data_IF_163384589825
#
_entry.id   IF_163384589825
#
_cell.length_a   1.000
_cell.length_b   1.000
_cell.length_c   1.000
_cell.angle_alpha   90.00
_cell.angle_beta   90.00
_cell.angle_gamma   90.00
#
_symmetry.space_group_name_H-M   'P 1'
#
loop_
_entity.id
_entity.type
_entity.pdbx_description
1 polymer ?
#
# COMPACT_ATOMS: atom_id res chain seq x y z
N UNK A 1 -11.53 -3.42 -18.16
CA UNK A 1 -12.10 -3.53 -19.19
C UNK A 1 -11.71 -2.76 -20.17
N UNK A 2 -10.95 -1.63 -20.49
CA UNK A 2 -10.22 -1.17 -21.31
C UNK A 2 -8.94 -1.74 -21.85
N UNK A 3 -7.91 -2.42 -20.55
CA UNK A 3 -6.78 -2.58 -20.35
C UNK A 3 -6.88 -3.72 -21.77
N UNK A 4 -7.95 -4.90 -21.01
CA UNK A 4 -7.93 -6.04 -21.92
C UNK A 4 -8.45 -5.62 -23.11
N UNK A 5 -9.52 -4.96 -23.56
CA UNK A 5 -9.96 -5.08 -24.95
C UNK A 5 -8.58 -4.58 -26.31
N UNK A 6 -7.63 -3.97 -25.25
CA UNK A 6 -6.29 -2.94 -26.44
C UNK A 6 -4.98 -4.10 -25.88
N UNK A 7 -5.41 -4.98 -24.85
CA UNK A 7 -3.80 -5.51 -24.72
C UNK A 7 -2.80 -4.87 -23.94
N UNK A 8 -3.25 -3.93 -23.09
CA UNK A 8 -2.46 -2.97 -22.35
C UNK A 8 -1.68 -4.04 -21.24
N UNK A 9 -0.27 -3.04 -20.72
CA UNK A 9 0.69 -3.97 -19.84
C UNK A 9 -0.05 -3.61 -18.52
N UNK A 10 -0.64 -2.18 -18.13
CA UNK A 10 -1.24 -1.89 -17.17
C UNK A 10 -2.45 -0.69 -17.89
N UNK A 11 -3.13 0.05 -16.17
CA UNK A 11 -4.27 0.66 -16.53
C UNK A 11 -3.72 1.55 -15.13
N UNK A 12 -4.10 2.95 -15.18
CA UNK A 12 -4.08 3.87 -13.92
C UNK A 12 -5.06 4.53 -13.92
N UNK A 13 -5.70 5.17 -12.62
CA UNK A 13 -6.89 5.82 -12.04
C UNK A 13 -6.50 6.73 -10.97
N UNK A 14 -6.28 7.38 -11.75
CA UNK A 14 -6.77 8.59 -10.69
C UNK A 14 -7.61 9.06 -9.65
N UNK A 15 -7.56 9.79 -8.89
CA UNK A 15 -8.52 10.58 -7.76
C UNK A 15 -8.61 12.16 -8.34
N UNK A 16 -9.70 12.80 -7.67
CA UNK A 16 -10.34 14.40 -8.43
C UNK A 16 -8.89 14.90 -8.03
N UNK A 17 -7.86 14.80 -7.16
CA UNK A 17 -6.82 16.06 -6.89
C UNK A 17 -5.87 15.05 -7.11
N UNK A 18 -5.62 13.84 -7.86
CA UNK A 18 -5.05 12.60 -7.92
C UNK A 18 -3.53 12.55 -6.79
N UNK A 19 -3.69 12.64 -5.49
CA UNK A 19 -2.94 12.46 -4.57
C UNK A 19 -3.10 10.85 -4.91
N UNK A 20 -3.58 9.52 -5.18
CA UNK A 20 -3.73 8.39 -5.08
C UNK A 20 -3.80 7.83 -6.58
N UNK A 21 -3.50 6.63 -6.47
CA UNK A 21 -3.20 5.57 -7.80
C UNK A 21 -3.22 4.36 -7.18
N UNK A 22 -5.09 4.20 -7.91
CA UNK A 22 -4.91 2.64 -8.36
C UNK A 22 -4.22 2.21 -9.54
N UNK A 23 -4.15 0.70 -9.63
CA UNK A 23 -3.60 0.47 -11.26
C UNK A 23 -5.05 -0.81 -11.41
N UNK A 24 -4.64 -1.35 -12.76
CA UNK A 24 -5.33 -2.77 -13.58
C UNK A 24 -4.02 -3.34 -14.31
N UNK A 25 -3.76 -4.37 -13.97
CA UNK A 25 -2.64 -5.45 -14.24
C UNK A 25 -3.18 -5.89 -15.97
N UNK A 26 -2.57 -6.62 -16.74
CA UNK A 26 -2.92 -7.10 -18.24
C UNK A 26 -4.01 -7.88 -18.06
N UNK A 27 -4.17 -8.43 -16.77
CA UNK A 27 -5.10 -10.05 -16.74
C UNK A 27 -7.10 -9.15 -16.02
N UNK A 28 -6.59 -7.75 -16.10
CA UNK A 28 -7.52 -7.31 -15.47
C UNK A 28 -8.24 -7.40 -13.80
N UNK A 29 -7.09 -7.89 -13.29
CA UNK A 29 -6.95 -7.66 -11.63
C UNK A 29 -6.87 -6.36 -11.20
N UNK A 30 -7.46 -5.85 -10.34
CA UNK A 30 -7.27 -3.94 -9.24
C UNK A 30 -6.34 -4.50 -8.42
N UNK A 31 -5.12 -3.32 -9.09
CA UNK A 31 -3.89 -3.41 -8.16
C UNK A 31 -4.16 -2.31 -6.85
N UNK A 32 -4.60 -2.85 -5.74
CA UNK A 32 -4.76 -1.61 -4.62
C UNK A 32 -3.40 -1.26 -4.25
N UNK A 33 -3.29 -0.05 -2.93
CA UNK A 33 -2.11 0.46 -2.68
C UNK A 33 -1.33 -0.64 -1.85
N UNK A 34 -1.93 -1.71 -1.59
CA UNK A 34 -1.26 -3.28 -0.70
C UNK A 34 -0.50 -3.49 -1.58
N UNK A 35 -0.85 -3.90 -2.88
CA UNK A 35 -0.28 -4.41 -3.78
C UNK A 35 0.98 -3.43 -4.42
N UNK A 36 0.84 -1.54 -4.07
CA UNK A 36 1.55 -0.65 -4.97
C UNK A 36 2.91 -1.05 -4.15
N UNK A 37 2.52 -0.68 -2.44
CA UNK A 37 3.62 -0.57 -1.13
C UNK A 37 4.43 -1.98 -1.38
N UNK A 38 3.92 -2.71 -1.74
CA UNK A 38 4.68 -4.31 -1.95
C UNK A 38 6.11 -4.30 -3.15
N UNK A 39 5.18 -4.31 -3.80
CA UNK A 39 5.82 -3.85 -5.51
C UNK A 39 7.39 -2.91 -5.50
N UNK A 40 6.65 -1.65 -4.97
CA UNK A 40 7.80 -1.12 -4.70
C UNK A 40 8.65 -0.95 -3.64
N UNK A 41 8.38 -1.06 -2.71
CA UNK A 41 9.41 -1.54 -1.40
C UNK A 41 10.38 -3.12 -1.66
N UNK A 42 9.94 -4.11 -2.05
CA UNK A 42 10.21 -5.01 -3.14
C UNK A 42 11.57 -5.10 -3.82
N UNK A 43 11.00 -4.21 -4.83
CA UNK A 43 12.08 -3.31 -6.04
C UNK A 43 12.98 -2.51 -5.62
N UNK A 44 12.90 -1.54 -5.17
CA UNK A 44 13.53 -0.46 -4.11
C UNK A 44 14.93 -1.66 -2.86
N UNK A 45 14.44 -2.38 -2.17
CA UNK A 45 14.95 -3.59 -1.94
C UNK A 45 16.13 -4.47 -2.74
N UNK A 46 15.78 -5.05 -3.74
CA UNK A 46 16.57 -5.42 -4.55
C UNK A 46 17.48 -4.80 -5.19
N UNK A 47 17.17 -3.67 -5.48
CA UNK A 47 18.10 -2.59 -6.28
C UNK A 47 19.00 -1.53 -4.88
N UNK A 48 18.99 -2.45 -3.50
CA UNK A 48 19.73 -2.09 -2.46
C UNK A 48 19.74 -0.20 -1.74
N UNK A 49 18.72 -0.24 -2.30
CA UNK A 49 18.00 1.59 -2.00
C UNK A 49 16.96 1.58 -0.83
N UNK A 50 16.57 0.52 -0.54
CA UNK A 50 15.64 0.10 0.75
C UNK A 50 16.36 0.68 2.15
N UNK A 51 17.07 -0.15 2.59
CA UNK A 51 18.24 -0.11 3.56
C UNK A 51 17.73 -0.78 4.51
N UNK A 52 17.69 -0.03 5.73
CA UNK A 52 16.53 -0.42 6.77
C UNK A 52 15.51 -0.26 7.31
N UNK A 53 15.18 0.51 5.89
CA UNK A 53 13.96 1.14 5.97
C UNK A 53 12.20 0.11 6.33
N UNK A 54 11.27 0.48 6.59
CA UNK A 54 10.21 -0.29 6.65
C UNK A 54 9.29 0.66 5.85
N UNK A 55 7.89 -0.39 5.47
CA UNK A 55 6.90 0.19 4.96
C UNK A 55 5.72 0.88 5.99
N UNK A 56 5.50 1.72 6.14
CA UNK A 56 4.55 2.07 6.96
C UNK A 56 3.17 2.44 6.25
N UNK A 57 2.50 2.10 7.01
CA UNK A 57 0.47 1.81 6.66
C UNK A 57 -0.25 2.16 7.93
N UNK A 58 -1.56 1.97 7.30
CA UNK A 58 -2.54 1.83 8.52
C UNK A 58 -3.13 0.58 8.68
N UNK A 59 -3.79 0.32 9.72
CA UNK A 59 -4.26 -0.79 10.13
C UNK A 59 -5.13 -1.52 9.48
N UNK A 60 -5.82 -0.40 8.43
CA UNK A 60 -6.97 -0.99 7.10
C UNK A 60 -6.21 -1.80 6.10
N UNK A 61 -4.78 -1.89 6.23
CA UNK A 61 -3.78 -2.69 5.12
C UNK A 61 -4.62 -3.98 5.38
N UNK A 62 -4.66 -4.86 4.09
CA UNK A 62 -4.75 -6.48 3.86
C UNK A 62 -3.93 -6.89 4.58
N UNK A 63 -3.94 -7.98 5.44
CA UNK A 63 -3.38 -9.45 6.09
C UNK A 63 -2.06 -10.01 4.71
N UNK A 64 -2.74 -10.21 3.90
CA UNK A 64 -1.73 -10.24 2.23
C UNK A 64 -0.58 -9.34 2.45
N UNK A 65 -0.35 -8.03 2.64
CA UNK A 65 0.42 -7.30 2.26
C UNK A 65 1.44 -7.59 3.52
N UNK A 66 1.27 -7.44 4.58
CA UNK A 66 1.98 -8.18 6.57
C UNK A 66 2.58 -9.43 5.84
N UNK A 67 1.90 -10.35 4.98
CA UNK A 67 2.63 -11.66 5.10
C UNK A 67 3.88 -11.68 3.80
N UNK A 68 3.41 -11.05 2.55
CA UNK A 68 4.29 -11.01 1.28
C UNK A 68 5.23 -9.86 2.10
N UNK A 69 5.09 -9.01 2.80
CA UNK A 69 6.55 -8.20 3.46
C UNK A 69 7.27 -9.06 4.37
N UNK A 70 6.80 -10.06 5.33
CA UNK A 70 7.26 -10.89 6.29
C UNK A 70 8.06 -12.18 5.17
N UNK A 71 7.49 -12.19 3.85
CA UNK A 71 8.09 -13.82 3.33
C UNK A 71 9.23 -13.12 2.80
N UNK A 72 9.58 -11.48 2.25
CA UNK A 72 10.85 -11.15 1.79
C UNK A 72 11.46 -10.33 2.99
N UNK A 73 11.08 -10.80 4.31
CA UNK A 73 11.77 -10.22 5.10
C UNK A 73 12.16 -8.16 5.02
N UNK A 74 10.79 -8.00 4.62
CA UNK A 74 10.56 -6.02 4.85
C UNK A 74 9.94 -5.94 5.97
N UNK A 75 10.58 -5.05 6.90
CA UNK A 75 9.77 -3.95 7.97
C UNK A 75 8.69 -3.81 7.75
N UNK A 76 7.68 -3.84 8.04
CA UNK A 76 6.26 -2.71 8.64
C UNK A 76 6.38 -2.13 9.39
N UNK A 77 5.47 -0.80 9.50
CA UNK A 77 4.87 0.07 10.59
C UNK A 77 3.52 -0.26 10.64
N UNK A 78 2.48 0.01 11.68
CA UNK A 78 0.87 0.18 11.63
C UNK A 78 0.69 1.76 11.93
N UNK A 79 0.47 2.23 11.42
CA UNK A 79 -0.61 3.60 11.66
C UNK A 79 -2.16 3.85 12.25
N UNK A 80 -2.13 4.49 13.05
CA UNK A 80 -3.83 4.56 12.40
C UNK A 80 -4.28 5.21 11.15
N UNK A 81 -5.31 4.99 10.83
CA UNK A 81 -6.22 5.50 9.51
C UNK A 81 -6.12 6.66 9.05
N UNK A 82 -4.90 7.59 8.33
CA UNK A 82 -5.12 9.10 7.68
C UNK A 82 -3.39 9.01 7.35
N UNK A 83 -3.43 9.60 5.75
CA UNK A 83 -2.17 9.70 5.67
C UNK A 83 -1.26 10.54 6.24
N UNK A 84 -1.98 11.71 7.33
CA UNK A 84 -0.97 12.19 8.18
C UNK A 84 -0.45 11.76 9.01
N UNK A 85 -0.84 10.21 9.86
CA UNK A 85 -0.13 9.57 10.51
C UNK A 85 1.13 8.57 9.81
N UNK A 86 0.66 8.32 8.98
CA UNK A 86 1.68 8.17 7.56
C UNK A 86 2.91 8.87 7.52
N UNK A 87 2.26 9.71 6.73
CA UNK A 87 3.52 10.87 7.26
C UNK A 87 4.32 11.29 8.22
N UNK A 88 3.69 11.51 9.12
CA UNK A 88 4.58 11.67 10.30
C UNK A 88 5.66 10.53 11.15
N UNK A 89 4.85 8.86 10.90
CA UNK A 89 5.83 8.22 11.30
C UNK A 89 6.91 7.55 10.10
N UNK A 90 6.82 8.11 8.92
CA UNK A 90 7.68 8.33 8.27
C UNK A 90 8.78 8.97 8.08
N UNK A 91 8.69 10.43 8.63
CA UNK A 91 9.33 11.33 9.07
C UNK A 91 9.84 11.37 10.22
N UNK A 92 9.76 10.89 11.36
CA UNK A 92 9.64 10.54 12.54
C UNK A 92 11.38 9.52 12.35
N UNK A 93 10.81 8.46 11.65
CA UNK A 93 11.42 7.50 11.73
C UNK A 93 12.83 7.60 10.66
N UNK A 94 12.73 8.28 9.51
CA UNK A 94 13.07 8.60 8.42
C UNK A 94 13.29 6.85 7.38
N UNK A 95 11.32 6.75 7.53
CA UNK A 95 11.36 5.51 6.39
C UNK A 95 10.22 6.16 5.28
N UNK A 96 11.10 5.24 3.98
CA UNK A 96 11.20 5.91 2.69
C UNK A 96 10.18 5.64 1.74
N UNK A 97 9.37 5.18 2.45
CA UNK A 97 7.71 4.66 1.66
C UNK A 97 6.75 4.15 2.27
N UNK A 98 5.12 4.53 2.64
CA UNK A 98 4.15 4.59 3.48
C UNK A 98 3.18 4.58 2.21
N UNK A 99 1.81 4.54 2.85
CA UNK A 99 1.09 4.49 2.24
C UNK A 99 -0.63 3.93 2.81
N UNK A 100 -1.25 3.54 2.10
CA UNK A 100 -2.63 3.42 2.51
C UNK A 100 -3.23 2.62 0.99
N UNK A 101 -3.64 1.11 1.88
CA UNK A 101 -4.78 0.82 0.06
C UNK A 101 -5.53 1.44 -0.72
N UNK A 102 -5.73 2.64 -0.32
CA UNK A 102 -6.66 3.14 -0.97
C UNK A 102 -5.82 4.27 -2.18
N UNK A 103 -4.52 3.79 -2.41
CA UNK A 103 -3.40 4.01 -3.53
C UNK A 103 -2.83 5.80 -3.28
N UNK A 104 -2.70 5.83 -1.86
CA UNK A 104 -2.19 7.51 -1.50
C UNK A 104 -0.53 6.62 -0.74
N UNK A 105 -0.06 6.83 -1.59
CA UNK A 105 1.55 6.35 -1.54
C UNK A 105 2.19 7.39 -1.75
N UNK A 106 3.74 7.53 -0.56
CA UNK A 106 4.45 8.33 0.06
C UNK A 106 5.58 7.77 -0.04
N UNK A 107 6.08 8.71 -1.13
CA UNK A 107 7.75 7.80 -1.60
C UNK A 107 8.78 9.28 -1.25
N UNK A 108 9.20 8.83 0.60
CA UNK A 108 9.65 10.23 1.38
C UNK A 108 10.89 10.75 1.07
N UNK A 109 11.73 10.14 -0.05
CA UNK A 109 12.67 10.86 -0.65
C UNK A 109 12.45 11.91 -1.50
N UNK A 110 11.01 11.42 -2.37
CA UNK A 110 10.35 12.51 -3.40
C UNK A 110 9.20 13.47 -3.03
N UNK A 111 8.97 13.09 -2.32
CA UNK A 111 7.42 13.65 -1.78
C UNK A 111 7.21 14.09 -0.51
N UNK A 112 6.46 14.65 0.15
CA UNK A 112 6.40 14.41 1.31
C UNK A 112 5.15 14.52 1.76
N UNK A 113 4.02 14.14 0.42
CA UNK A 113 2.93 13.79 0.22
C UNK A 113 2.80 12.22 -0.79
N UNK A 114 1.49 11.87 -0.88
CA UNK A 114 0.97 10.67 -1.67
C UNK A 114 1.02 11.77 -2.97
N UNK A 115 1.52 11.21 -3.96
CA UNK A 115 1.28 11.60 -5.61
C UNK A 115 0.90 10.24 -6.44
N UNK A 116 -0.14 10.44 -6.99
CA UNK A 116 -0.74 9.20 -7.90
C UNK A 116 0.02 8.88 -8.67
N UNK A 117 0.46 10.32 -9.86
CA UNK A 117 1.25 9.85 -10.95
C UNK A 117 2.65 9.86 -10.17
N UNK A 118 3.26 10.18 -9.91
CA UNK A 118 5.01 9.69 -9.02
C UNK A 118 4.56 8.08 -8.51
N UNK A 119 3.80 7.42 -8.06
CA UNK A 119 3.13 6.59 -7.92
C UNK A 119 3.14 5.27 -9.13
N UNK A 120 2.41 5.84 -10.09
CA UNK A 120 2.07 5.27 -11.43
C UNK A 120 3.95 5.17 -11.89
N UNK A 121 4.39 6.01 -11.94
CA UNK A 121 5.97 5.95 -12.61
C UNK A 121 6.86 5.37 -11.75
N UNK A 122 6.73 5.31 -10.50
CA UNK A 122 7.67 3.84 -9.89
C UNK A 122 6.69 2.71 -10.27
N UNK A 123 5.55 2.33 -10.21
CA UNK A 123 5.19 1.02 -10.55
C UNK A 123 5.40 1.03 -11.70
N UNK A 124 5.90 1.90 -12.75
CA UNK A 124 6.20 1.31 -14.21
C UNK A 124 7.26 1.30 -14.17
N UNK A 125 8.47 1.80 -13.17
CA UNK A 125 9.87 1.86 -13.81
C UNK A 125 10.28 0.03 -12.67
N UNK A 126 9.43 -0.09 -12.12
CA UNK A 126 9.36 -1.41 -11.26
C UNK A 126 8.97 -2.62 -12.29
N UNK A 127 8.14 -2.64 -13.25
CA UNK A 127 7.75 -3.01 -14.44
C UNK A 127 8.99 -3.41 -15.61
N UNK A 128 9.33 -2.09 -15.76
CA UNK A 128 10.36 -1.98 -16.61
C UNK A 128 11.98 -2.46 -16.37
N UNK A 129 11.95 -2.15 -15.13
CA UNK A 129 13.20 -2.51 -14.77
C UNK A 129 13.32 -4.26 -14.18
N UNK A 130 12.27 -5.35 -14.28
CA UNK A 130 12.42 -6.45 -13.84
C UNK A 130 11.42 -6.75 -15.18
N UNK A 131 11.13 -6.56 -15.86
CA UNK A 131 10.70 -7.19 -17.29
C UNK A 131 9.44 -8.27 -16.98
N UNK A 132 9.16 -7.71 -15.79
CA UNK A 132 8.05 -8.76 -14.98
C UNK A 132 6.56 -8.07 -15.44
N UNK A 133 5.36 -8.90 -16.00
CA UNK A 133 3.97 -8.31 -16.41
C UNK A 133 3.40 -7.94 -14.26
N UNK A 134 2.90 -6.57 -14.63
CA UNK A 134 2.24 -6.75 -13.28
C UNK A 134 1.76 -7.38 -12.19
N UNK A 135 0.47 -8.04 -12.84
CA UNK A 135 0.38 -9.56 -12.48
C UNK A 135 0.97 -10.37 -12.04
N UNK A 136 2.48 -10.54 -12.19
CA UNK A 136 3.54 -11.39 -11.42
C UNK A 136 3.93 -10.15 -10.40
N UNK A 137 4.40 -9.13 -10.66
CA UNK A 137 4.68 -8.21 -9.44
C UNK A 137 3.91 -7.98 -8.26
N UNK A 138 2.72 -8.30 -8.60
CA UNK A 138 1.54 -8.29 -7.70
C UNK A 138 1.12 -10.01 -6.98
N UNK A 139 1.26 -10.63 -7.38
CA UNK A 139 0.77 -11.82 -7.14
C UNK A 139 1.35 -12.34 -5.49
N UNK A 140 2.14 -11.99 -4.94
CA UNK A 140 3.24 -12.35 -3.53
C UNK A 140 1.70 -11.28 -2.28
N UNK A 141 0.97 -10.57 -2.72
CA UNK A 141 -0.05 -10.37 -2.33
C UNK A 141 -1.15 -10.60 -2.17
N UNK A 142 -1.94 -11.68 -1.65
CA UNK A 142 -3.11 -12.35 -1.58
C UNK A 142 -4.02 -11.34 -0.69
N UNK A 143 -4.95 -11.02 -1.24
CA UNK A 143 -6.02 -9.99 -0.86
C UNK A 143 -6.55 -11.05 0.18
N UNK A 144 -7.05 -10.98 0.92
CA UNK A 144 -7.54 -12.02 2.39
C UNK A 144 -9.46 -11.28 2.33
N UNK A 145 -10.26 -11.75 2.95
CA UNK A 145 -11.37 -11.53 3.10
C UNK A 145 -11.36 -10.05 4.28
N UNK A 146 -12.19 -9.28 4.23
CA UNK A 146 -11.83 -8.36 5.24
C UNK A 146 -13.33 -7.81 5.35
N UNK A 147 -13.73 -7.97 6.94
CA UNK A 147 -14.94 -7.46 7.48
C UNK A 147 -14.72 -6.22 8.77
N UNK A 148 -15.34 -4.88 8.07
CA UNK A 148 -15.68 -3.97 8.63
C UNK A 148 -16.79 -3.77 8.87
N UNK A 149 -17.18 -3.95 10.58
CA UNK A 149 -18.22 -3.71 11.02
C UNK A 149 -18.17 -2.54 12.11
N UNK A 150 -19.32 -1.65 12.06
CA UNK A 150 -19.55 -0.61 12.71
C UNK A 150 -20.77 -0.72 13.67
N UNK A 151 -20.25 -0.88 15.39
CA UNK A 151 -21.38 -0.94 16.02
C UNK A 151 -21.35 0.34 17.14
N UNK A 152 -22.57 0.93 16.94
CA UNK A 152 -23.13 1.99 17.73
C UNK A 152 -23.22 1.66 19.21
N UNK A 153 -21.93 2.87 19.87
CA UNK A 153 -21.98 2.84 21.28
C UNK A 153 -22.41 4.15 22.01
N UNK A 154 -22.84 3.97 23.64
CA UNK A 154 -23.04 4.74 24.23
C UNK A 154 -21.77 6.08 24.27
N UNK A 155 -20.18 5.45 24.87
CA UNK A 155 -19.16 5.39 24.96
C UNK A 155 -18.34 4.78 24.25
N UNK A 156 -17.87 5.59 23.63
CA UNK A 156 -16.40 4.91 22.99
C UNK A 156 -15.50 4.28 23.73
N UNK A 157 -15.01 5.67 24.76
CA UNK A 157 -14.04 5.14 25.67
C UNK A 157 -13.84 4.47 26.32
N UNK A 158 -14.83 4.23 27.11
CA UNK A 158 -15.67 3.39 28.11
C UNK A 158 -15.77 1.99 27.39
N UNK A 159 -16.31 1.89 25.73
CA UNK A 159 -16.07 0.67 25.77
C UNK A 159 -14.90 -0.07 25.25
N UNK A 160 -13.60 0.93 24.62
CA UNK A 160 -12.63 0.22 24.62
C UNK A 160 -11.90 -0.16 25.70
N UNK A 161 -12.54 0.29 26.60
CA UNK A 161 -11.59 0.10 27.96
C UNK A 161 -12.18 -1.41 28.68
N UNK A 162 -13.22 -1.59 28.01
CA UNK A 162 -14.27 -2.95 28.57
C UNK A 162 -13.32 -4.23 28.38
N UNK A 163 -12.91 -5.06 29.28
CA UNK A 163 -12.09 -6.30 29.07
C UNK A 163 -12.69 -7.33 28.20
N UNK A 164 -14.05 -7.28 27.96
CA UNK A 164 -14.25 -8.18 26.73
C UNK A 164 -13.96 -7.64 25.18
N UNK A 165 -13.90 -6.62 25.34
CA UNK A 165 -12.96 -5.68 23.51
C UNK A 165 -11.78 -6.07 23.81
N UNK A 166 -10.97 -5.92 24.73
CA UNK A 166 -9.55 -6.18 24.81
C UNK A 166 -9.44 -7.27 24.71
N UNK A 167 -9.59 -8.43 24.97
CA UNK A 167 -9.84 -9.92 25.06
C UNK A 167 -9.63 -10.15 23.87
N UNK A 168 -10.75 -9.92 22.54
CA UNK A 168 -11.11 -9.84 21.82
C UNK A 168 -10.18 -9.88 20.31
#
# INVERSE_FOLDING_TARGET
KYVLENHLDAGFAFDGDADRCLAVDEKGNVITGDHILYICAKYMKDKGVFGDSKVVTTVMSNMGLYKALDAVGIGYEKTAVGDKYVAENMRQNGWIIGGEQSGHIIFGRLANTGDGLLTAIKLMEAMTETKEPLSVLAAPVTIYPQLLKNVIVTDKDETMECAEVKAA
#
